data_IF_787533226219
#
_entry.id   IF_787533226219
#
_cell.length_a   1.000
_cell.length_b   1.000
_cell.length_c   1.000
_cell.angle_alpha   90.00
_cell.angle_beta   90.00
_cell.angle_gamma   90.00
#
_symmetry.space_group_name_H-M   'P 1'
#
loop_
_entity.id
_entity.type
_entity.pdbx_description
1 polymer ?
#
# COMPACT_ATOMS: atom_id res chain seq x y z
N UNK A 1 43.53 18.82 5.21
CA UNK A 1 42.60 18.25 4.10
C UNK A 1 41.65 17.74 5.04
N UNK A 2 40.21 18.05 4.47
CA UNK A 2 39.34 17.66 4.78
C UNK A 2 38.63 16.46 4.20
N UNK A 3 38.65 14.96 4.93
CA UNK A 3 38.27 13.68 4.19
C UNK A 3 36.59 13.88 4.14
N UNK A 4 36.39 13.91 2.64
CA UNK A 4 34.66 14.02 2.54
C UNK A 4 33.83 12.71 3.15
N UNK A 5 32.99 12.48 3.79
CA UNK A 5 32.31 11.96 3.99
C UNK A 5 31.59 11.52 2.84
N UNK A 6 31.60 10.05 2.35
CA UNK A 6 30.45 9.77 1.22
C UNK A 6 29.67 9.68 1.65
N UNK A 7 28.52 10.49 1.77
CA UNK A 7 27.03 9.69 2.18
C UNK A 7 26.55 8.46 1.14
N UNK A 8 26.77 7.22 1.48
CA UNK A 8 26.26 6.19 1.67
C UNK A 8 24.84 6.41 0.94
N UNK A 9 24.41 6.72 0.18
CA UNK A 9 23.14 6.37 -0.86
C UNK A 9 22.75 5.15 -0.83
N UNK A 10 22.08 4.27 0.00
CA UNK A 10 21.67 2.86 0.33
C UNK A 10 20.32 3.76 -0.43
N UNK A 11 20.07 3.07 -1.58
CA UNK A 11 18.90 2.95 -2.72
C UNK A 11 18.00 2.20 -1.64
N UNK A 12 16.92 2.85 -1.06
CA UNK A 12 15.91 2.20 -0.13
C UNK A 12 15.02 1.83 -1.08
N UNK A 13 15.02 0.15 -0.96
CA UNK A 13 14.28 -0.40 -2.12
C UNK A 13 12.82 -0.71 -1.31
N UNK A 14 11.77 -0.65 -2.42
CA UNK A 14 10.36 -0.18 -1.24
C UNK A 14 10.24 -1.92 -1.18
N UNK A 15 9.72 -2.19 0.06
CA UNK A 15 9.67 -3.52 0.50
C UNK A 15 8.68 -3.91 1.05
N UNK A 16 7.51 -5.04 1.31
CA UNK A 16 6.62 -5.49 1.96
C UNK A 16 7.32 -6.39 2.71
N UNK A 17 6.73 -6.04 4.32
CA UNK A 17 7.76 -6.48 5.60
C UNK A 17 6.60 -8.07 5.98
N UNK A 18 5.49 -8.02 5.68
CA UNK A 18 4.42 -8.64 5.88
C UNK A 18 4.38 -9.62 5.43
N UNK A 19 3.65 -10.85 5.57
CA UNK A 19 3.25 -12.10 5.13
C UNK A 19 1.90 -12.67 4.55
N UNK A 20 1.19 -11.20 4.30
CA UNK A 20 -0.29 -11.64 3.20
C UNK A 20 0.13 -12.54 2.10
N UNK A 21 -0.81 -13.44 2.20
CA UNK A 21 -2.15 -13.40 2.75
C UNK A 21 -2.34 -14.36 4.11
N UNK A 22 -1.34 -14.74 4.74
CA UNK A 22 -1.78 -15.23 6.03
C UNK A 22 -1.46 -14.14 7.45
N UNK A 23 -1.59 -13.22 7.27
CA UNK A 23 -1.95 -11.89 7.93
C UNK A 23 -2.47 -10.95 6.71
N UNK A 24 -3.76 -10.35 7.89
CA UNK A 24 -4.41 -9.26 7.04
C UNK A 24 -3.84 -8.01 7.15
N UNK A 25 -2.79 -7.80 8.02
CA UNK A 25 -1.78 -6.51 8.30
C UNK A 25 -0.47 -6.84 7.40
N UNK A 26 -0.70 -5.75 6.26
CA UNK A 26 0.42 -4.98 5.12
C UNK A 26 1.03 -3.90 5.92
N UNK A 27 2.54 -4.14 6.14
CA UNK A 27 3.17 -3.21 6.29
C UNK A 27 4.37 -2.88 4.94
N UNK A 28 4.30 -1.99 3.95
CA UNK A 28 4.54 -1.50 3.16
C UNK A 28 5.63 -0.32 3.36
N UNK A 29 7.12 -0.69 3.13
CA UNK A 29 8.21 0.19 2.93
C UNK A 29 8.54 0.75 1.82
N UNK A 30 8.60 2.28 2.05
CA UNK A 30 8.71 2.94 0.23
C UNK A 30 10.30 3.43 0.61
N UNK A 31 11.11 2.76 1.78
CA UNK A 31 12.25 3.45 1.88
C UNK A 31 12.40 4.45 2.83
N UNK A 32 11.30 5.61 2.74
CA UNK A 32 11.21 7.02 3.14
C UNK A 32 10.22 6.91 4.58
N UNK A 33 9.11 6.19 3.73
CA UNK A 33 7.81 6.31 4.59
C UNK A 33 7.72 4.51 4.83
N UNK A 34 6.92 4.52 5.75
CA UNK A 34 6.38 3.07 5.91
C UNK A 34 4.65 3.46 5.75
N UNK A 35 4.27 2.36 5.60
CA UNK A 35 2.24 3.04 5.24
C UNK A 35 1.97 1.21 5.88
N UNK A 36 1.11 1.56 7.29
CA UNK A 36 -0.08 0.30 7.67
C UNK A 36 -1.19 0.32 7.17
N UNK A 37 -1.17 -0.46 6.48
CA UNK A 37 -2.67 -1.50 5.90
C UNK A 37 -3.43 -2.45 6.51
N UNK A 38 -4.33 -2.47 7.08
CA UNK A 38 -4.97 -3.28 7.88
C UNK A 38 -6.35 -4.00 6.38
N UNK A 39 -6.36 -5.11 6.14
CA UNK A 39 -7.26 -5.52 5.09
C UNK A 39 -8.72 -6.15 6.07
N UNK A 40 -9.45 -5.63 6.04
CA UNK A 40 -11.26 -6.22 6.83
C UNK A 40 -11.65 -6.79 5.85
N UNK A 41 -11.69 -6.38 4.58
CA UNK A 41 -12.35 -7.53 3.68
C UNK A 41 -11.83 -7.71 2.29
N UNK A 42 -11.62 -9.32 1.73
CA UNK A 42 -11.20 -9.12 0.66
C UNK A 42 -11.94 -9.18 -0.73
N UNK A 43 -11.40 -8.88 -1.72
CA UNK A 43 -11.81 -8.34 -3.12
C UNK A 43 -12.02 -9.63 -3.53
N UNK A 44 -12.82 -9.52 -4.36
CA UNK A 44 -13.53 -10.70 -5.17
C UNK A 44 -13.64 -9.76 -6.75
N UNK A 45 -12.51 -10.63 -7.55
CA UNK A 45 -12.27 -10.16 -8.74
C UNK A 45 -13.79 -10.66 -9.60
N UNK A 46 -14.46 -9.92 -10.51
CA UNK A 46 -15.67 -10.37 -10.79
C UNK A 46 -15.06 -10.78 -12.06
N UNK A 47 -16.31 -11.29 -13.40
CA UNK A 47 -16.04 -11.69 -14.43
C UNK A 47 -15.42 -11.20 -15.66
N UNK A 48 -14.99 -11.13 -16.65
CA UNK A 48 -14.48 -9.81 -17.19
C UNK A 48 -15.17 -8.89 -17.59
N UNK A 49 -16.67 -9.16 -17.97
CA UNK A 49 -17.66 -8.19 -18.47
C UNK A 49 -17.70 -7.04 -17.52
N UNK A 50 -17.97 -7.22 -16.15
CA UNK A 50 -17.94 -6.01 -14.67
C UNK A 50 -16.25 -5.65 -14.62
N UNK A 51 -15.36 -6.38 -15.33
CA UNK A 51 -14.21 -6.02 -14.41
C UNK A 51 -13.27 -4.69 -14.35
N UNK A 52 -13.63 -3.94 -13.05
CA UNK A 52 -13.20 -2.70 -13.55
C UNK A 52 -11.74 -2.73 -13.05
N UNK A 53 -10.88 -1.13 -13.87
CA UNK A 53 -9.48 -1.39 -14.18
C UNK A 53 -8.93 0.05 -13.53
N UNK A 54 -7.84 0.25 -13.23
CA UNK A 54 -6.81 1.17 -12.70
C UNK A 54 -7.09 2.40 -13.88
N UNK A 55 -7.22 3.87 -13.78
CA UNK A 55 -7.53 4.98 -14.57
C UNK A 55 -6.19 4.79 -15.57
N UNK A 56 -5.04 4.57 -15.25
CA UNK A 56 -3.53 4.42 -15.97
C UNK A 56 -3.84 3.08 -16.91
N UNK A 57 -4.33 3.29 -17.78
CA UNK A 57 -4.18 2.37 -19.19
C UNK A 57 -4.44 0.63 -18.69
N UNK A 58 -5.77 1.14 -17.71
CA UNK A 58 -6.17 -0.53 -17.43
C UNK A 58 -5.26 -1.54 -16.88
N UNK A 59 -3.72 -1.09 -16.34
CA UNK A 59 -2.85 -1.58 -15.90
C UNK A 59 -3.09 -2.77 -14.87
N UNK A 60 -4.05 -2.30 -13.99
CA UNK A 60 -3.90 -3.42 -13.09
C UNK A 60 -5.99 -3.18 -12.52
N UNK A 61 -6.08 -4.64 -12.62
CA UNK A 61 -6.92 -5.40 -12.21
C UNK A 61 -7.23 -4.47 -10.63
N UNK A 62 -9.12 -4.38 -10.64
CA UNK A 62 -9.59 -3.26 -9.28
C UNK A 62 -10.66 -4.69 -8.69
N UNK A 63 -10.31 -5.15 -7.88
CA UNK A 63 -11.44 -6.40 -7.17
C UNK A 63 -12.67 -5.38 -6.78
N UNK A 64 -13.75 -6.17 -6.59
CA UNK A 64 -14.64 -5.64 -6.11
C UNK A 64 -14.71 -5.94 -4.90
N UNK A 65 -15.38 -4.60 -4.27
CA UNK A 65 -15.90 -4.72 -2.41
C UNK A 65 -14.33 -5.03 -1.73
N UNK A 66 -13.61 -4.83 -2.33
CA UNK A 66 -12.28 -4.80 -1.44
C UNK A 66 -12.00 -3.53 -0.51
N UNK A 67 -11.84 -3.88 1.08
CA UNK A 67 -11.80 -2.96 1.77
C UNK A 67 -10.90 -2.97 2.82
N UNK A 68 -10.04 -2.09 2.59
CA UNK A 68 -9.01 -1.54 4.01
C UNK A 68 -8.61 -0.68 5.10
N UNK A 69 -8.47 -0.89 5.86
CA UNK A 69 -7.88 0.51 6.78
C UNK A 69 -6.89 1.23 6.84
N UNK A 70 -6.46 2.39 6.59
CA UNK A 70 -5.16 2.74 6.64
C UNK A 70 -5.42 3.99 7.71
N UNK A 71 -4.06 4.20 8.41
CA UNK A 71 -4.05 5.27 9.29
C UNK A 71 -3.30 6.21 8.76
N UNK A 72 -4.22 7.39 8.41
CA UNK A 72 -3.08 8.80 7.90
C UNK A 72 -2.83 9.36 8.87
N UNK A 73 -1.40 10.13 9.27
CA UNK A 73 -0.61 10.44 10.63
C UNK A 73 -0.53 11.65 9.94
N UNK A 74 -1.25 12.90 9.13
CA UNK A 74 -0.44 14.06 8.55
C UNK A 74 -1.47 14.80 9.34
N UNK A 75 -2.35 14.63 10.52
CA UNK A 75 -2.97 15.54 11.55
C UNK A 75 -2.44 14.96 12.62
N UNK A 76 -2.77 15.70 13.94
CA UNK A 76 -2.16 14.95 14.72
C UNK A 76 -3.43 13.88 15.63
N UNK A 77 -4.34 13.80 14.75
CA UNK A 77 -5.25 12.78 15.30
C UNK A 77 -4.96 11.57 13.99
N UNK A 78 -4.60 10.49 14.57
CA UNK A 78 -4.89 9.25 13.71
C UNK A 78 -5.97 8.67 12.97
N UNK A 79 -6.34 9.49 11.59
CA UNK A 79 -7.31 9.09 11.11
C UNK A 79 -7.49 7.74 10.73
N UNK A 80 -8.42 7.38 10.96
CA UNK A 80 -8.32 5.64 10.42
C UNK A 80 -9.76 6.16 8.73
N UNK A 81 -8.65 5.77 7.67
CA UNK A 81 -9.09 6.16 6.76
C UNK A 81 -9.90 4.71 6.06
N UNK A 82 -11.43 4.18 5.80
CA UNK A 82 -11.63 3.32 4.96
C UNK A 82 -11.78 3.55 3.79
N UNK A 83 -10.79 2.84 3.10
CA UNK A 83 -10.88 3.02 1.33
C UNK A 83 -12.01 1.64 0.87
N UNK A 84 -12.66 2.06 0.25
CA UNK A 84 -13.50 1.22 -0.89
C UNK A 84 -13.49 0.97 -2.13
N UNK A 85 -12.82 -0.54 -2.92
CA UNK A 85 -12.80 -0.07 -4.31
C UNK A 85 -13.89 -0.68 -4.81
N UNK A 86 -14.31 -0.08 -5.61
CA UNK A 86 -15.64 -0.76 -6.96
C UNK A 86 -15.31 -0.79 -8.02
#
# INVERSE_FOLDING_TARGET
MPKAKAKKICKKVPKEITEYPNANNILYTDGNRSYYYTVIQEGLYPQPPVLAYTQEKNKYKIPDCYCIETTWSHTAANAVIKVMFY
#
